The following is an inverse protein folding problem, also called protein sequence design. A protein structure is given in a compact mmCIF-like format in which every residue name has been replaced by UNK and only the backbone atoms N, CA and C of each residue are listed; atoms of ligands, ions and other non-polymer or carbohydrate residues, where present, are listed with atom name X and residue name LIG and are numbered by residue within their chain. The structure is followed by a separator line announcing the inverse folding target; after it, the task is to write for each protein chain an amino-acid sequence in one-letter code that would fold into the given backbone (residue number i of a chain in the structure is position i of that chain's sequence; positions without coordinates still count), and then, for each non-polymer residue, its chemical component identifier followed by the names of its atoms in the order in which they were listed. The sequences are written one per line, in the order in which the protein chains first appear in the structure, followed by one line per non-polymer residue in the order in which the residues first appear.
data_IF_237735731784
#
_entry.id   IF_237735731784
#
_cell.length_a   1.000
_cell.length_b   1.000
_cell.length_c   1.000
_cell.angle_alpha   90.00
_cell.angle_beta   90.00
_cell.angle_gamma   90.00
#
_symmetry.space_group_name_H-M   'P 1'
#
loop_
_entity.id
_entity.type
_entity.pdbx_description
1 polymer ?
#
# COMPACT_ATOMS: atom_id res chain seq x y z
N UNK A 1 2.49 1.95 -0.41
CA UNK A 1 4.31 2.60 -1.19
C UNK A 1 3.94 2.67 -3.14
N UNK A 2 4.68 3.89 -3.80
CA UNK A 2 4.44 3.64 -4.80
C UNK A 2 6.03 4.30 -5.58
N UNK A 3 6.97 3.36 -6.20
CA UNK A 3 7.73 3.65 -7.17
C UNK A 3 8.35 2.68 -8.19
N UNK A 4 8.02 3.46 -9.38
CA UNK A 4 7.81 2.83 -10.71
C UNK A 4 9.62 2.96 -11.11
N UNK A 5 10.30 3.92 -10.71
CA UNK A 5 11.63 3.94 -11.24
C UNK A 5 12.82 2.23 -10.68
N UNK A 6 13.53 2.12 -11.89
CA UNK A 6 13.88 0.87 -11.49
C UNK A 6 14.58 0.67 -10.67
N UNK A 7 15.46 1.70 -10.04
CA UNK A 7 15.85 1.58 -8.33
C UNK A 7 15.19 1.58 -7.16
N UNK A 8 13.87 1.54 -7.22
CA UNK A 8 12.83 1.71 -6.51
C UNK A 8 11.73 0.74 -6.46
N UNK A 9 11.39 -0.32 -7.90
CA UNK A 9 10.87 -1.18 -8.03
C UNK A 9 10.90 -2.06 -6.76
N UNK A 10 12.10 -2.73 -6.50
CA UNK A 10 12.22 -4.14 -5.75
C UNK A 10 12.58 -3.76 -4.53
N UNK A 11 12.55 -2.40 -3.93
CA UNK A 11 12.27 -2.11 -2.40
C UNK A 11 11.48 -1.65 -2.08
N UNK A 12 10.18 -1.16 -2.93
CA UNK A 12 9.41 -0.94 -2.36
C UNK A 12 8.30 -2.39 -2.71
N UNK A 13 8.36 -3.12 -3.38
CA UNK A 13 7.72 -4.20 -3.19
C UNK A 13 8.13 -5.21 -2.02
N UNK A 14 9.66 -5.04 -1.80
CA UNK A 14 10.36 -5.35 -0.52
C UNK A 14 9.36 -5.37 0.34
N UNK A 15 9.57 -3.86 0.81
CA UNK A 15 9.63 -3.07 2.00
C UNK A 15 8.45 -2.74 2.54
N UNK A 16 7.17 -3.03 1.09
CA UNK A 16 5.80 -2.63 0.95
C UNK A 16 4.59 -4.17 1.74
N UNK A 17 5.67 -5.41 1.17
CA UNK A 17 5.32 -6.71 1.63
C UNK A 17 5.78 -6.48 3.01
N UNK A 18 6.71 -6.43 3.32
CA UNK A 18 6.83 -6.35 4.96
C UNK A 18 6.30 -5.78 5.84
N UNK A 19 5.80 -4.46 5.27
CA UNK A 19 5.10 -3.47 6.26
C UNK A 19 3.63 -3.93 6.47
N UNK A 20 3.36 -4.87 5.59
CA UNK A 20 1.66 -5.50 4.84
C UNK A 20 0.83 -4.16 4.49
N UNK A 21 1.51 -2.97 3.55
CA UNK A 21 0.99 -2.23 2.96
C UNK A 21 1.00 -2.47 1.27
N UNK A 22 -0.12 -1.67 0.56
CA UNK A 22 -0.44 -2.12 -0.44
C UNK A 22 0.66 -1.18 -1.29
N UNK A 23 1.33 -1.63 -2.47
CA UNK A 23 2.23 -1.36 -3.16
C UNK A 23 2.36 -0.99 -4.82
N UNK A 24 2.48 -0.30 -5.23
CA UNK A 24 3.11 -0.27 -6.61
C UNK A 24 4.21 -0.03 -7.40
N UNK A 25 5.09 -0.92 -8.26
CA UNK A 25 6.48 -0.94 -8.03
C UNK A 25 6.74 -0.99 -9.71
N UNK A 26 5.52 -1.25 -10.67
CA UNK A 26 5.48 -1.10 -12.18
C UNK A 26 5.07 0.57 -12.71
N UNK A 27 3.85 0.25 -12.99
CA UNK A 27 3.24 1.60 -13.44
C UNK A 27 2.14 1.59 -12.61
N UNK A 28 2.27 3.73 -12.80
CA UNK A 28 0.46 3.78 -12.25
C UNK A 28 -0.57 3.64 -13.30
N UNK A 29 -1.32 3.05 -12.96
CA UNK A 29 -2.76 3.24 -13.91
C UNK A 29 -3.85 4.15 -13.69
N UNK A 30 -3.89 5.28 -14.53
CA UNK A 30 -4.82 6.26 -14.27
C UNK A 30 -6.20 6.10 -14.02
N UNK A 31 -6.63 6.38 -13.08
CA UNK A 31 -7.83 6.11 -12.15
C UNK A 31 -7.65 4.69 -10.93
N UNK A 32 -6.68 4.75 -10.72
CA UNK A 32 -6.24 3.59 -9.61
C UNK A 32 -6.87 3.94 -8.11
N UNK A 33 -7.26 5.63 -8.36
CA UNK A 33 -8.07 5.90 -6.87
C UNK A 33 -8.90 6.50 -7.16
N UNK A 34 -9.14 7.43 -8.11
CA UNK A 34 -10.12 8.32 -8.87
C UNK A 34 -11.41 7.49 -9.25
N UNK A 35 -11.23 6.37 -9.79
CA UNK A 35 -12.11 5.03 -10.22
C UNK A 35 -11.70 3.48 -9.81
N UNK A 36 -11.66 3.51 -8.53
CA UNK A 36 -11.35 2.95 -7.48
C UNK A 36 -12.38 1.61 -7.75
N UNK A 37 -13.87 1.43 -8.08
CA UNK A 37 -14.67 0.71 -8.17
C UNK A 37 -14.23 0.21 -10.12
N UNK A 38 -13.88 0.14 -10.73
CA UNK A 38 -13.27 -0.42 -11.85
C UNK A 38 -11.66 -1.47 -11.02
N UNK A 39 -10.84 -0.62 -10.74
CA UNK A 39 -9.75 -1.47 -10.20
C UNK A 39 -10.15 -2.48 -9.33
N UNK A 40 -11.18 -2.43 -8.33
CA UNK A 40 -12.02 -4.09 -7.38
C UNK A 40 -12.16 -4.48 -8.44
N UNK A 41 -12.83 -4.06 -9.85
CA UNK A 41 -13.20 -5.75 -10.59
C UNK A 41 -12.18 -6.53 -10.83
N UNK A 42 -10.81 -5.55 -11.67
CA UNK A 42 -9.95 -5.66 -11.96
C UNK A 42 -9.07 -6.61 -11.13
N UNK A 43 -9.06 -6.34 -9.93
CA UNK A 43 -8.12 -6.98 -8.27
C UNK A 43 -9.33 -8.44 -8.50
N UNK A 44 -10.80 -8.29 -8.50
CA UNK A 44 -11.02 -9.62 -8.07
C UNK A 44 -10.79 -10.36 -9.32
N UNK A 45 -10.91 -9.58 -10.53
CA UNK A 45 -10.64 -11.11 -11.66
C UNK A 45 -9.28 -11.58 -11.79
N UNK A 46 -8.07 -10.95 -11.18
CA UNK A 46 -6.83 -11.48 -10.80
C UNK A 46 -6.74 -12.71 -9.71
N UNK A 47 -7.87 -12.46 -8.66
CA UNK A 47 -7.67 -13.43 -7.59
C UNK A 47 -8.63 -14.60 -8.10
N UNK A 48 -9.54 -14.70 -9.06
CA UNK A 48 -10.26 -15.19 -9.87
C UNK A 48 -9.50 -16.30 -10.67
N UNK A 49 -8.23 -15.67 -11.46
CA UNK A 49 -7.55 -16.42 -12.62
C UNK A 49 -6.81 -17.20 -11.67
N UNK A 50 -6.05 -16.66 -10.29
CA UNK A 50 -5.26 -16.90 -9.31
C UNK A 50 -6.27 -18.53 -9.55
N UNK A 51 -7.33 -18.45 -8.29
CA UNK A 51 -7.75 -19.79 -8.12
C UNK A 51 -8.14 -20.99 -9.23
N UNK A 52 -8.35 -20.45 -10.16
CA UNK A 52 -8.52 -21.25 -11.58
C UNK A 52 -7.06 -21.97 -12.61
N UNK A 53 -5.52 -20.99 -12.23
CA UNK A 53 -4.58 -21.34 -11.82
C UNK A 53 -4.01 -22.51 -10.78
N UNK A 54 -4.88 -22.61 -9.98
CA UNK A 54 -4.65 -23.25 -8.52
C UNK A 54 -5.49 -24.50 -9.15
N UNK A 55 -6.48 -24.36 -9.88
CA UNK A 55 -7.78 -25.53 -9.99
C UNK A 55 -7.46 -26.27 -11.38
N UNK A 56 -6.20 -25.87 -11.64
CA UNK A 56 -5.56 -26.26 -13.04
C UNK A 56 -6.57 -26.33 -14.42
N UNK A 57 -5.68 -25.44 -15.20
CA UNK A 57 -5.87 -25.66 -16.95
C UNK A 57 -5.95 -26.08 -17.95
N UNK A 58 -6.46 -27.68 -17.20
CA UNK A 58 -6.38 -29.16 -18.10
C UNK A 58 -7.22 -28.99 -19.33
N UNK A 59 -8.33 -28.44 -18.84
CA UNK A 59 -9.52 -27.75 -20.20
C UNK A 59 -9.21 -27.43 -20.82
N UNK A 60 -7.94 -26.49 -20.95
CA UNK A 60 -7.78 -25.50 -21.70
C UNK A 60 -6.71 -26.17 -22.98
N UNK A 61 -6.83 -25.40 -24.04
CA UNK A 61 -5.74 -25.81 -25.06
C UNK A 61 -4.49 -25.36 -24.38
N UNK A 62 -2.93 -25.95 -25.35
CA UNK A 62 -1.68 -25.23 -24.92
C UNK A 62 -1.35 -23.99 -25.55
N UNK A 63 -2.33 -23.16 -26.55
CA UNK A 63 -2.06 -22.03 -26.61
C UNK A 63 -3.31 -21.09 -25.69
N UNK A 64 -4.53 -21.71 -25.13
CA UNK A 64 -5.18 -21.22 -23.89
C UNK A 64 -4.58 -20.98 -23.15
N UNK A 65 -4.07 -21.93 -22.40
CA UNK A 65 -2.90 -21.97 -21.13
C UNK A 65 -1.65 -21.13 -21.13
N UNK A 66 -0.66 -20.86 -22.58
CA UNK A 66 0.25 -19.68 -22.68
C UNK A 66 -0.55 -18.26 -22.70
N UNK A 67 -1.62 -18.02 -23.45
CA UNK A 67 -2.22 -16.92 -23.72
C UNK A 67 -2.60 -16.08 -21.58
N UNK A 68 -3.27 -17.49 -21.37
CA UNK A 68 -3.53 -17.25 -19.74
C UNK A 68 -2.76 -16.76 -18.77
N UNK A 69 -1.57 -17.68 -18.93
CA UNK A 69 -0.95 -17.23 -18.25
C UNK A 69 0.00 -16.20 -18.31
N UNK A 70 0.32 -15.46 -19.62
CA UNK A 70 0.71 -13.80 -20.09
C UNK A 70 -0.15 -13.09 -19.58
N UNK A 71 -1.52 -13.50 -19.88
CA UNK A 71 -2.37 -12.05 -19.16
C UNK A 71 -2.69 -12.14 -17.54
N UNK A 72 -2.54 -13.56 -16.76
CA UNK A 72 -2.44 -13.45 -15.22
C UNK A 72 -1.00 -12.74 -15.09
N UNK A 73 0.39 -12.81 -15.88
CA UNK A 73 1.50 -12.37 -15.12
C UNK A 73 1.18 -10.79 -15.46
N UNK A 74 0.85 -10.69 -16.62
CA UNK A 74 0.12 -8.67 -16.82
C UNK A 74 -0.12 -8.33 -15.92
N UNK A 75 -1.48 -8.34 -15.13
CA UNK A 75 -2.03 -8.41 -14.32
C UNK A 75 -1.50 -8.20 -13.12
N UNK A 76 -1.12 -9.68 -12.37
CA UNK A 76 -0.18 -9.48 -11.71
C UNK A 76 1.22 -8.08 -11.15
N UNK A 77 1.70 -8.17 -12.60
CA UNK A 77 2.58 -7.02 -12.25
C UNK A 77 1.96 -5.73 -12.03
N UNK A 78 0.99 -5.36 -13.32
CA UNK A 78 -0.11 -4.15 -13.10
C UNK A 78 -0.10 -3.62 -11.18
N UNK A 79 -0.94 -5.00 -11.06
CA UNK A 79 -2.30 -4.69 -9.93
C UNK A 79 -1.75 -5.43 -8.30
N UNK A 80 -1.11 -6.80 -9.07
CA UNK A 80 -0.60 -8.07 -7.88
C UNK A 80 -0.44 -7.11 -6.52
N UNK A 81 0.66 -5.68 -6.18
CA UNK A 81 0.94 -5.06 -5.47
C UNK A 81 -0.49 -4.44 -4.49
N UNK A 82 -1.81 -4.08 -4.95
CA UNK A 82 -2.58 -3.63 -4.72
C UNK A 82 -3.75 -4.74 -4.30
N UNK A 83 -3.81 -6.05 -4.16
CA UNK A 83 -4.78 -7.20 -4.37
C UNK A 83 -5.07 -7.43 -2.87
N UNK A 84 -4.61 -6.78 -1.77
CA UNK A 84 -5.33 -6.34 -0.70
C UNK A 84 -5.78 -5.52 -0.39
N UNK A 85 -5.80 -4.50 -1.44
CA UNK A 85 -6.84 -3.14 -0.84
C UNK A 85 -8.40 -3.23 -1.07
N UNK A 86 -9.07 -3.28 0.16
CA UNK A 86 -10.61 -2.97 0.02
C UNK A 86 -11.10 -1.63 0.01
N UNK A 87 -10.00 -0.70 0.76
CA UNK A 87 -10.48 0.54 0.73
C UNK A 87 -9.29 1.38 0.30
N UNK A 88 -10.03 2.34 0.32
CA UNK A 88 -8.82 3.53 -0.39
C UNK A 88 -7.70 4.09 0.83
N UNK A 89 -6.89 4.24 0.64
CA UNK A 89 -5.63 4.53 1.33
C UNK A 89 -5.75 5.69 2.01
N UNK A 90 -5.58 6.09 3.08
CA UNK A 90 -5.50 7.12 4.36
C UNK A 90 -4.37 7.88 3.89
N UNK A 91 -3.22 7.53 3.58
CA UNK A 91 -1.79 8.38 3.15
C UNK A 91 -1.15 7.61 1.89
N UNK A 92 -0.64 8.13 1.18
CA UNK A 92 0.22 7.40 0.16
C UNK A 92 1.62 8.12 0.12
N UNK A 93 2.28 7.12 0.65
CA UNK A 93 4.05 7.08 0.07
C UNK A 93 4.60 7.38 -1.34
N UNK A 94 5.04 7.92 -1.88
CA UNK A 94 5.64 8.46 -3.16
C UNK A 94 7.20 8.59 -3.25
N UNK A 95 7.91 7.72 -3.98
CA UNK A 95 9.62 8.06 -4.46
C UNK A 95 9.49 8.61 -6.27
N UNK A 96 10.01 9.65 -6.32
CA UNK A 96 10.17 10.52 -7.46
C UNK A 96 8.88 11.06 -7.76
N UNK A 97 8.77 12.36 -7.68
CA UNK A 97 7.29 12.79 -7.75
C UNK A 97 7.43 13.07 -9.70
N UNK A 98 8.28 13.05 -10.40
CA UNK A 98 8.48 13.19 -11.59
C UNK A 98 7.68 12.98 -12.47
N UNK A 99 7.82 11.41 -12.11
CA UNK A 99 7.00 10.16 -12.90
C UNK A 99 5.77 9.84 -12.04
N UNK A 100 5.07 10.56 -11.09
CA UNK A 100 3.92 10.31 -10.84
C UNK A 100 3.20 10.97 -10.71
N UNK A 101 3.40 12.30 -11.53
CA UNK A 101 2.05 13.43 -11.63
C UNK A 101 0.56 12.74 -11.79
N UNK A 102 0.44 12.11 -12.45
CA UNK A 102 -1.07 11.05 -11.94
C UNK A 102 -1.51 10.53 -11.08
N UNK A 103 -0.60 10.22 -9.99
CA UNK A 103 -1.22 9.73 -8.50
C UNK A 103 -0.90 10.81 -7.71
N UNK A 104 -0.42 12.08 -8.14
CA UNK A 104 -0.30 13.15 -7.05
C UNK A 104 -1.43 13.94 -7.51
N UNK A 105 -2.44 13.75 -8.72
CA UNK A 105 -3.26 14.29 -9.07
C UNK A 105 -4.73 14.10 -8.38
N UNK A 106 -4.88 12.10 -8.83
CA UNK A 106 -5.70 11.82 -8.19
C UNK A 106 -5.61 11.89 -6.82
N UNK A 107 -4.57 11.92 -5.94
CA UNK A 107 -4.68 12.12 -4.34
C UNK A 107 -4.97 13.51 -3.76
N UNK A 108 -4.85 14.25 -4.51
CA UNK A 108 -5.12 15.91 -4.20
C UNK A 108 -6.72 15.82 -4.24
N UNK A 109 -7.15 15.05 -5.60
CA UNK A 109 -9.12 15.25 -6.26
C UNK A 109 -9.35 14.31 -4.65
N UNK A 110 -8.84 13.82 -4.01
CA UNK A 110 -9.61 12.68 -3.14
C UNK A 110 -9.23 13.49 -1.91
N UNK A 111 -8.27 14.01 -1.64
CA UNK A 111 -7.86 14.86 -0.04
C UNK A 111 -7.39 13.46 0.68
N UNK A 112 -6.30 12.59 -0.40
CA UNK A 112 -5.38 11.94 0.51
C UNK A 112 -4.49 12.36 0.75
N UNK A 113 -3.68 12.58 1.78
CA UNK A 113 -2.44 13.05 2.46
C UNK A 113 -1.56 12.52 1.70
N UNK A 114 -0.52 13.35 1.04
CA UNK A 114 0.76 12.41 0.11
C UNK A 114 2.15 13.07 0.64
N UNK A 115 2.97 12.33 1.26
CA UNK A 115 3.93 11.95 1.29
C UNK A 115 5.16 11.78 0.18
N UNK A 116 5.76 13.10 -0.13
CA UNK A 116 6.82 12.17 -0.81
C UNK A 116 8.14 12.42 -1.34
N UNK A 117 9.14 11.83 -1.55
CA UNK A 117 10.37 12.13 -1.96
C UNK A 117 10.90 13.05 -3.03
N UNK A 118 11.17 14.49 -3.12
CA UNK A 118 11.62 15.41 -4.02
C UNK A 118 12.94 15.24 -3.89
N UNK A 119 13.61 15.50 -5.51
CA UNK A 119 14.83 16.08 -5.89
C UNK A 119 14.60 17.24 -6.42
N UNK A 120 16.04 18.14 -6.74
CA UNK A 120 16.27 19.39 -6.97
C UNK A 120 15.92 19.71 -8.74
N UNK A 121 14.84 18.60 -9.09
CA UNK A 121 14.65 18.36 -10.19
C UNK A 121 13.28 18.73 -10.92
N UNK A 122 12.52 18.48 -9.32
CA UNK A 122 10.97 18.56 -9.38
C UNK A 122 10.63 19.52 -7.93
N UNK A 123 9.26 20.22 -8.19
CA UNK A 123 8.51 21.09 -7.80
C UNK A 123 8.07 20.11 -6.35
N UNK A 124 7.92 20.70 -5.19
CA UNK A 124 7.21 19.96 -4.19
C UNK A 124 5.58 20.58 -3.97
N UNK A 125 5.15 21.17 -5.27
CA UNK A 125 3.77 21.82 -5.29
C UNK A 125 2.67 20.64 -5.06
N UNK A 126 1.84 21.14 -3.96
CA UNK A 126 0.64 19.56 -3.47
C UNK A 126 0.82 18.23 -3.65
N UNK A 127 2.46 18.58 -2.30
CA UNK A 127 2.85 17.43 -1.71
C UNK A 127 2.33 17.60 -0.61
N UNK A 128 1.78 16.93 0.24
CA UNK A 128 1.25 17.58 1.61
C UNK A 128 2.44 17.40 2.76
N UNK A 129 3.25 16.35 2.83
CA UNK A 129 4.41 16.29 3.55
C UNK A 129 5.44 16.05 2.52
N UNK A 130 6.56 16.64 2.63
CA UNK A 130 8.12 17.01 1.47
C UNK A 130 9.21 16.50 2.15
N UNK A 131 9.63 15.53 1.40
CA UNK A 131 11.04 14.93 2.37
C UNK A 131 12.40 14.93 0.94
N UNK A 132 12.90 16.04 1.27
CA UNK A 132 13.90 16.30 0.34
C UNK A 132 15.13 15.60 0.47
N UNK A 133 15.43 14.81 -0.82
CA UNK A 133 16.47 14.15 -1.04
C UNK A 133 16.20 13.28 -2.40
N UNK A 134 17.46 12.67 -2.13
CA UNK A 134 17.78 11.83 -3.40
C UNK A 134 16.88 10.59 -4.60
N UNK A 135 16.54 10.46 -5.55
CA UNK A 135 15.40 9.86 -5.68
C UNK A 135 16.15 8.77 -6.51
N UNK A 136 17.28 9.31 -7.43
CA UNK A 136 17.92 8.09 -8.35
C UNK A 136 19.34 7.19 -7.97
N UNK A 137 19.16 7.08 -6.52
CA UNK A 137 20.31 6.50 -6.00
C UNK A 137 19.43 5.25 -5.07
N UNK A 138 19.59 4.00 -5.51
CA UNK A 138 19.21 2.81 -5.17
C UNK A 138 19.36 3.13 -3.11
N UNK A 139 20.70 3.16 -2.68
CA UNK A 139 20.58 3.30 -1.49
C UNK A 139 19.79 4.30 -0.59
N UNK A 140 19.64 5.53 -1.27
CA UNK A 140 19.14 6.47 -0.88
C UNK A 140 17.65 6.17 -0.72
N UNK A 141 16.98 5.44 -1.77
CA UNK A 141 15.50 4.87 -1.81
C UNK A 141 14.85 3.76 -1.32
N UNK A 142 16.08 3.08 -0.64
CA UNK A 142 16.10 1.60 0.54
C UNK A 142 16.04 2.42 1.49
N UNK A 143 16.50 3.75 2.21
CA UNK A 143 16.52 4.35 3.58
C UNK A 143 15.26 4.87 3.40
N UNK A 144 14.73 5.19 2.62
CA UNK A 144 13.17 6.09 2.45
C UNK A 144 12.63 4.93 2.86
N UNK A 145 12.46 4.09 1.85
CA UNK A 145 11.39 2.84 1.80
C UNK A 145 11.52 1.81 3.28
N UNK A 146 12.52 2.21 3.90
CA UNK A 146 12.49 1.14 5.32
C UNK A 146 12.30 2.32 6.07
N UNK A 147 12.66 3.39 6.47
CA UNK A 147 12.34 4.56 7.46
C UNK A 147 10.88 4.65 7.43
N UNK A 148 9.84 4.27 6.39
CA UNK A 148 8.17 4.58 6.25
C UNK A 148 7.87 3.25 6.74
N UNK A 149 8.21 2.10 5.95
CA UNK A 149 8.17 0.59 6.64
C UNK A 149 7.76 0.64 7.90
N UNK A 150 9.42 0.95 8.46
CA UNK A 150 9.08 0.90 10.08
C UNK A 150 8.45 1.80 10.65
N UNK A 151 8.29 3.10 10.46
CA UNK A 151 7.53 3.78 10.78
C UNK A 151 5.84 3.08 10.93
N UNK A 152 5.37 2.52 9.98
CA UNK A 152 4.18 2.32 9.41
C UNK A 152 3.94 0.91 10.68
N UNK A 153 5.03 0.17 10.62
CA UNK A 153 5.04 -1.39 11.85
C UNK A 153 4.89 -0.51 13.58
N UNK A 154 5.94 0.14 13.76
CA UNK A 154 5.60 1.01 14.52
C UNK A 154 4.57 1.55 15.09
N UNK A 155 3.97 2.54 14.24
CA UNK A 155 2.79 2.84 14.23
C UNK A 155 1.41 2.19 14.26
N UNK A 156 1.76 0.95 13.93
CA UNK A 156 0.53 -0.05 14.09
C UNK A 156 0.77 -1.29 15.70
N UNK A 157 2.02 -1.39 15.82
CA UNK A 157 2.11 -1.45 17.61
C UNK A 157 1.59 -0.67 18.56
N UNK A 158 2.49 0.66 18.27
CA UNK A 158 1.38 1.15 19.07
C UNK A 158 0.50 1.77 19.73
N UNK A 159 -0.49 1.24 18.26
CA UNK A 159 -2.02 1.24 18.27
C UNK A 159 -2.27 -0.02 19.26
N UNK A 160 -1.93 -0.83 18.94
CA UNK A 160 -2.55 -2.17 19.68
C UNK A 160 -2.30 -1.97 21.17
N UNK A 161 -1.17 -1.18 21.45
CA UNK A 161 -0.60 -0.65 23.44
C UNK A 161 -1.62 -0.07 23.86
N UNK A 162 -2.10 1.22 23.01
CA UNK A 162 -2.90 2.43 23.38
C UNK A 162 -4.37 1.64 23.74
N UNK A 163 -4.54 0.38 22.93
CA UNK A 163 -6.25 0.09 22.62
C UNK A 163 -6.49 -0.65 23.92
N UNK A 164 -5.09 -1.59 23.78
CA UNK A 164 -5.15 -2.48 25.18
C UNK A 164 -4.77 -1.81 26.35
N UNK A 165 -3.75 -0.74 26.19
CA UNK A 165 -4.30 0.54 27.66
C UNK A 165 -5.68 1.03 27.78
N UNK A 166 -6.02 1.41 26.84
CA UNK A 166 -7.52 1.74 27.14
C UNK A 166 -8.44 0.90 27.90
N UNK A 167 -8.79 -0.62 27.55
CA UNK A 167 -9.13 -1.44 27.28
C UNK A 167 -9.22 -1.99 29.33
N UNK A 168 -7.69 -1.69 29.56
CA UNK A 168 -6.71 -2.29 30.68
C UNK A 168 -7.23 -1.21 32.03
N UNK A 169 -7.64 0.34 31.19
CA UNK A 169 -8.13 1.42 32.57
C UNK A 169 -9.71 1.49 32.41
N UNK A 170 -10.03 0.93 31.24
CA UNK A 170 -11.79 1.00 31.85
C UNK A 170 -11.96 -0.29 32.27
N UNK A 171 -11.51 -1.43 32.45
CA UNK A 171 -11.09 -2.72 33.14
C UNK A 171 -11.11 -2.67 34.84
N UNK A 172 -10.23 -1.18 35.24
CA UNK A 172 -9.51 -0.88 36.71
C UNK A 172 -11.14 -0.03 36.97
N UNK A 173 -11.33 0.95 36.14
CA UNK A 173 -12.45 1.76 36.85
C UNK A 173 -13.38 0.54 37.47
N UNK A 174 -14.32 -0.81 36.87
CA UNK A 174 -14.87 -1.43 36.92
C UNK A 174 -14.95 -1.77 38.77
N UNK A 175 -13.89 -2.64 39.04
CA UNK A 175 -13.28 -2.91 40.84
C UNK A 175 -13.61 -2.06 41.98
N UNK A 176 -14.85 -1.06 41.74
CA UNK A 176 -15.27 -0.83 43.19
C UNK A 176 -16.21 -1.57 43.97
N UNK A 177 -15.18 -2.24 45.09
CA UNK A 177 -15.87 -2.66 45.91
C UNK A 177 -17.22 -2.67 46.57
N UNK A 178 -18.05 -3.51 46.60
CA UNK A 178 -19.72 -3.29 46.88
C UNK A 178 -19.10 -3.77 48.47
N UNK A 179 -18.61 -3.00 49.57
CA UNK A 179 -18.94 -3.51 51.27
C UNK A 179 -19.62 -3.50 51.47
N UNK A 180 -20.72 -4.83 51.80
CA UNK A 180 -21.87 -5.14 52.37
C UNK A 180 -21.27 -4.97 54.04
N UNK A 181 -21.98 -3.70 54.17
CA UNK A 181 -22.27 -3.14 55.92
C UNK A 181 -23.55 -3.86 56.07
N UNK A 182 -23.40 -5.49 56.13
CA UNK A 182 -24.48 -5.77 57.19
C UNK A 182 -24.23 -5.73 58.43
N UNK A 183 -25.49 -4.74 58.97
CA UNK A 183 -25.24 -5.00 60.68
C UNK A 183 -26.76 -5.25 60.88
#
# INVERSE_FOLDING_TARGET
MVGTKRQARETVAIEGQRAGVPYVDQRWLGGMLTNFKTVKTSIKRLKDMKIQQEAGLESMSKKGQLMFARELDKLEKDIGGIQDMTVLPDAIFVIDVGYHKIAIAEARKLGIPLIAVVDTNHSPEGIDYVIPGNDDSSKAVTLYARGIADAVLEGRANAVDDVVKAVVAESADEFVEINEAVA
#
